data_IF_871519590307
#
_entry.id   IF_871519590307
#
_cell.length_a   1.000
_cell.length_b   1.000
_cell.length_c   1.000
_cell.angle_alpha   90.00
_cell.angle_beta   90.00
_cell.angle_gamma   90.00
#
_symmetry.space_group_name_H-M   'P 1'
#
loop_
_entity.id
_entity.type
_entity.pdbx_description
1 polymer ?
#
# COMPACT_ATOMS: atom_id res chain seq x y z
N UNK A 1 -1.26 -12.85 -12.47
CA UNK A 1 -1.90 -13.28 -11.31
C UNK A 1 -2.46 -11.85 -11.05
N UNK A 2 -3.51 -11.18 -11.18
CA UNK A 2 -4.47 -10.35 -11.32
C UNK A 2 -4.95 -9.87 -9.59
N UNK A 3 -4.12 -8.73 -8.84
CA UNK A 3 -4.35 -8.05 -7.72
C UNK A 3 -5.75 -8.10 -7.10
N UNK A 4 -6.54 -8.54 -6.43
CA UNK A 4 -7.94 -8.65 -5.79
C UNK A 4 -7.34 -8.25 -4.21
N UNK A 5 -8.33 -6.98 -3.90
CA UNK A 5 -7.54 -6.82 -2.21
C UNK A 5 -9.30 -6.56 -1.54
N UNK A 6 -9.61 -6.89 -0.65
CA UNK A 6 -11.37 -6.32 0.23
C UNK A 6 -12.17 -7.58 -0.04
N UNK A 7 -11.73 -8.15 -0.27
CA UNK A 7 -12.76 -9.78 -0.47
C UNK A 7 -12.57 -10.16 1.11
N UNK A 8 -11.78 -10.04 2.07
CA UNK A 8 -11.74 -10.71 3.31
C UNK A 8 -11.70 -9.47 4.65
N UNK A 9 -12.28 -9.91 5.48
CA UNK A 9 -11.52 -8.71 6.81
C UNK A 9 -10.59 -8.87 7.23
N UNK A 10 -9.49 -10.22 6.64
CA UNK A 10 -8.13 -10.24 7.07
C UNK A 10 -7.34 -9.04 6.31
N UNK A 11 -7.76 -9.04 4.78
CA UNK A 11 -7.41 -7.96 4.06
C UNK A 11 -7.26 -6.33 4.77
N UNK A 12 -8.10 -6.21 6.00
CA UNK A 12 -7.61 -4.70 6.51
C UNK A 12 -6.72 -5.25 7.78
N UNK A 13 -6.43 -6.20 8.87
CA UNK A 13 -5.35 -6.73 9.46
C UNK A 13 -4.57 -7.01 9.11
N UNK A 14 -4.17 -7.41 7.87
CA UNK A 14 -3.08 -7.18 7.10
C UNK A 14 -2.36 -6.13 6.80
N UNK A 15 -3.13 -4.94 6.17
CA UNK A 15 -2.69 -3.95 6.22
C UNK A 15 -2.31 -2.83 7.24
N UNK A 16 -3.40 -2.91 8.02
CA UNK A 16 -2.90 -2.53 9.61
C UNK A 16 -1.52 -3.41 9.96
N UNK A 17 -1.52 -4.43 9.68
CA UNK A 17 0.46 -4.94 10.35
C UNK A 17 1.30 -4.73 9.42
N UNK A 18 1.45 -4.37 7.81
CA UNK A 18 2.13 -3.85 7.23
C UNK A 18 2.44 -2.61 7.61
N UNK A 19 1.61 -1.49 7.64
CA UNK A 19 1.41 -0.06 8.30
C UNK A 19 2.39 -0.39 9.47
N UNK A 20 2.57 -0.75 10.49
CA UNK A 20 3.07 -1.26 11.77
C UNK A 20 4.38 -1.79 11.32
N UNK A 21 4.40 -2.78 11.04
CA UNK A 21 6.13 -3.57 10.23
C UNK A 21 6.74 -2.69 10.11
N UNK A 22 6.19 -1.54 8.77
CA UNK A 22 7.13 -1.18 7.93
C UNK A 22 7.50 0.37 8.53
N UNK A 23 6.79 0.81 9.32
CA UNK A 23 7.21 2.00 10.25
C UNK A 23 7.98 2.01 11.16
N UNK A 24 8.03 0.44 11.72
CA UNK A 24 9.36 0.00 12.96
C UNK A 24 10.60 0.11 11.99
N UNK A 25 10.54 -0.64 10.47
CA UNK A 25 11.40 -0.91 9.91
C UNK A 25 12.17 0.84 9.20
N UNK A 26 11.32 1.76 8.99
CA UNK A 26 11.58 3.02 8.78
C UNK A 26 12.32 3.67 9.96
N UNK A 27 11.73 3.46 11.33
CA UNK A 27 12.44 3.88 12.58
C UNK A 27 13.94 3.23 12.48
N UNK A 28 13.78 2.11 12.48
CA UNK A 28 15.21 1.28 12.73
C UNK A 28 16.43 2.00 11.73
N UNK A 29 15.81 2.01 9.84
CA UNK A 29 16.77 2.62 9.14
C UNK A 29 16.97 4.32 9.12
N UNK A 30 16.36 5.19 9.79
CA UNK A 30 16.53 6.35 10.06
C UNK A 30 17.93 5.99 11.19
N UNK A 31 17.89 5.39 12.42
CA UNK A 31 18.52 5.27 13.36
C UNK A 31 20.37 5.04 12.56
N UNK A 32 20.13 4.49 11.91
CA UNK A 32 21.37 3.45 10.72
C UNK A 32 21.69 3.81 9.70
N UNK A 33 21.05 5.61 9.84
CA UNK A 33 21.14 6.18 8.13
C UNK A 33 21.06 5.60 6.99
N UNK A 34 20.23 4.93 6.66
CA UNK A 34 19.55 4.31 5.61
C UNK A 34 19.24 4.58 4.42
N UNK A 35 19.16 5.68 4.10
CA UNK A 35 18.34 6.79 3.26
C UNK A 35 17.84 5.77 2.35
N UNK A 36 18.42 4.78 1.46
CA UNK A 36 17.32 3.54 0.62
C UNK A 36 16.24 2.97 1.21
N UNK A 37 16.54 2.97 2.15
CA UNK A 37 15.44 2.44 3.02
C UNK A 37 14.63 2.95 3.49
N UNK A 38 14.74 4.51 3.96
CA UNK A 38 13.93 5.18 4.06
C UNK A 38 13.01 5.36 2.97
N UNK A 39 13.39 5.87 2.32
CA UNK A 39 12.48 6.59 0.92
C UNK A 39 11.78 5.29 0.42
N UNK A 40 12.58 4.06 0.41
CA UNK A 40 11.37 2.81 -0.28
C UNK A 40 10.53 2.79 1.08
N UNK A 41 10.82 2.66 2.32
CA UNK A 41 9.87 2.43 3.14
C UNK A 41 8.51 3.06 3.64
N UNK A 42 8.85 4.44 2.81
CA UNK A 42 8.09 6.00 2.72
C UNK A 42 6.60 6.01 1.72
N UNK A 43 7.45 4.82 0.48
CA UNK A 43 6.85 5.05 -0.51
C UNK A 43 5.58 3.56 -0.54
N UNK A 44 6.12 2.41 0.44
CA UNK A 44 5.35 1.29 0.31
C UNK A 44 4.63 1.92 2.11
N UNK A 45 4.62 2.68 2.95
CA UNK A 45 3.72 3.43 3.78
C UNK A 45 2.65 4.25 3.16
N UNK A 46 3.37 4.52 2.33
CA UNK A 46 2.05 5.79 1.43
C UNK A 46 0.81 4.47 0.74
N UNK A 47 1.09 3.89 0.15
CA UNK A 47 0.33 2.42 -0.55
C UNK A 47 -0.49 1.97 0.48
N UNK A 48 0.28 1.81 1.83
CA UNK A 48 -0.58 0.32 2.06
C UNK A 48 -1.55 1.54 2.80
N UNK A 49 -1.31 2.79 3.14
CA UNK A 49 -2.55 4.19 4.09
C UNK A 49 -3.41 4.09 2.65
N UNK A 50 -3.22 4.34 1.76
CA UNK A 50 -4.31 4.53 0.81
C UNK A 50 -5.59 3.29 0.89
N UNK A 51 -4.53 2.25 0.49
CA UNK A 51 -5.38 0.74 0.38
C UNK A 51 -5.98 0.76 1.92
N UNK A 52 -5.19 0.82 3.03
CA UNK A 52 -6.29 0.74 3.89
C UNK A 52 -7.77 1.74 4.00
N UNK A 53 -7.29 2.35 3.65
CA UNK A 53 -8.54 3.90 3.75
C UNK A 53 -9.80 3.44 2.75
N UNK A 54 -9.33 2.50 1.31
CA UNK A 54 -9.95 2.16 0.74
C UNK A 54 -10.94 1.08 1.18
N UNK A 55 -10.15 0.32 1.68
CA UNK A 55 -10.85 -1.15 2.51
C UNK A 55 -11.83 -0.46 3.42
N UNK A 56 -11.23 0.34 4.08
CA UNK A 56 -12.42 1.06 5.32
C UNK A 56 -13.14 1.26 5.13
N UNK A 57 -13.04 2.21 3.56
CA UNK A 57 -14.63 2.64 3.36
C UNK A 57 -15.64 1.42 2.63
N UNK A 58 -14.93 0.22 2.32
CA UNK A 58 -15.88 -0.72 1.86
C UNK A 58 -15.49 -1.23 0.50
N UNK A 59 -14.21 -0.35 0.25
CA UNK A 59 -14.14 -0.47 -1.27
C UNK A 59 -13.20 -1.77 -2.24
N UNK A 60 -13.25 -2.46 -3.03
CA UNK A 60 -12.69 -3.73 -3.27
C UNK A 60 -11.24 -3.13 -4.44
N UNK A 61 -10.47 -3.06 -4.25
CA UNK A 61 -9.19 -3.22 -5.04
C UNK A 61 -8.58 -4.20 -5.96
N UNK A 62 -8.52 -3.46 -7.70
CA UNK A 62 -8.52 -4.41 -8.78
C UNK A 62 -7.48 -3.81 -9.76
N UNK A 63 -5.70 -4.90 -9.48
CA UNK A 63 -4.65 -4.68 -10.10
C UNK A 63 -5.19 -4.11 -11.58
N UNK A 64 -6.03 -4.71 -12.26
CA UNK A 64 -5.75 -4.89 -13.59
C UNK A 64 -7.10 -4.01 -13.85
N UNK A 65 -8.09 -3.70 -13.21
CA UNK A 65 -9.32 -2.74 -14.04
C UNK A 65 -8.56 -1.62 -13.68
N UNK A 66 -7.65 -0.88 -12.51
CA UNK A 66 -6.94 0.46 -12.32
C UNK A 66 -5.91 0.75 -13.50
N UNK A 67 -5.29 -0.02 -13.91
CA UNK A 67 -4.39 0.10 -15.07
C UNK A 67 -5.07 0.45 -16.55
N UNK A 68 -6.34 -0.50 -17.20
CA UNK A 68 -7.14 -0.16 -17.66
C UNK A 68 -8.53 0.86 -17.48
N UNK A 69 -8.21 1.38 -16.58
CA UNK A 69 -8.99 3.17 -16.73
C UNK A 69 -7.84 4.18 -16.59
N UNK A 70 -6.78 3.62 -15.75
CA UNK A 70 -5.44 4.79 -16.74
C UNK A 70 -5.58 5.13 -18.09
N UNK A 71 -5.23 3.91 -18.49
CA UNK A 71 -5.37 3.77 -20.28
C UNK A 71 -6.32 4.77 -20.71
N UNK A 72 -7.83 4.39 -20.24
CA UNK A 72 -8.49 5.03 -20.95
C UNK A 72 -8.74 6.32 -20.53
N UNK A 73 -7.96 6.79 -19.47
CA UNK A 73 -8.44 8.17 -18.92
C UNK A 73 -7.07 9.26 -19.42
N UNK A 74 -6.31 9.00 -20.38
CA UNK A 74 -5.02 9.47 -20.95
C UNK A 74 -3.62 10.22 -19.83
N UNK A 75 -4.08 9.73 -18.94
CA UNK A 75 -2.90 9.91 -17.88
C UNK A 75 -1.67 9.28 -18.02
N UNK A 76 -0.56 9.73 -18.60
CA UNK A 76 0.50 8.93 -18.85
C UNK A 76 1.65 9.44 -17.64
#
# INVERSE_FOLDING_TARGET
KDLAIGFSELDVQKYELLIKTTSRATEIAQQHGREDLIENHNKNLKQYKDIISALKEGNIIFGRQERMKRRRDGTI
#
